data_IF_808732922381
#
_entry.id   IF_808732922381
#
_cell.length_a   1.000
_cell.length_b   1.000
_cell.length_c   1.000
_cell.angle_alpha   90.00
_cell.angle_beta   90.00
_cell.angle_gamma   90.00
#
_symmetry.space_group_name_H-M   'P 1'
#
loop_
_entity.id
_entity.type
_entity.pdbx_description
1 polymer ?
#
# COMPACT_ATOMS: atom_id res chain seq x y z
N UNK A 1 -14.47 6.68 9.85
CA UNK A 1 -14.46 5.29 10.35
C UNK A 1 -13.32 4.43 9.41
N UNK A 2 -13.45 4.46 8.20
CA UNK A 2 -11.97 4.29 7.17
C UNK A 2 -10.73 4.86 7.25
N UNK A 3 -11.01 5.65 7.49
CA UNK A 3 -9.49 6.80 7.97
C UNK A 3 -9.24 6.43 8.76
N UNK A 4 -9.60 6.37 9.78
CA UNK A 4 -9.09 6.23 11.50
C UNK A 4 -8.56 5.14 11.69
N UNK A 5 -8.90 3.96 10.84
CA UNK A 5 -8.17 2.68 10.87
C UNK A 5 -6.92 2.86 9.90
N UNK A 6 -7.10 3.11 8.96
CA UNK A 6 -5.98 3.33 7.92
C UNK A 6 -4.22 4.21 8.80
N UNK A 7 -5.32 4.70 9.30
CA UNK A 7 -3.98 5.82 10.08
C UNK A 7 -3.35 4.97 11.51
N UNK A 8 -4.20 4.47 12.06
CA UNK A 8 -3.50 3.38 12.77
C UNK A 8 -2.76 2.10 11.97
N UNK A 9 -3.17 1.66 10.97
CA UNK A 9 -2.46 0.82 10.47
C UNK A 9 -0.92 1.16 10.09
N UNK A 10 -1.07 2.48 9.11
CA UNK A 10 0.32 3.40 8.65
C UNK A 10 1.31 3.37 10.13
N UNK A 11 0.42 4.10 11.01
CA UNK A 11 2.03 4.30 12.59
C UNK A 11 1.99 2.82 12.49
N UNK A 12 1.04 1.89 13.01
CA UNK A 12 1.64 0.71 13.62
C UNK A 12 2.30 -0.10 12.73
N UNK A 13 2.31 -0.08 11.17
CA UNK A 13 3.43 -0.45 9.90
C UNK A 13 4.47 -0.13 10.10
N UNK A 14 5.23 1.67 10.64
CA UNK A 14 5.53 2.57 10.45
C UNK A 14 6.37 2.02 11.95
N UNK A 15 5.80 1.96 13.10
CA UNK A 15 6.83 1.60 14.26
C UNK A 15 7.43 0.04 14.29
N UNK A 16 6.61 -0.10 13.33
CA UNK A 16 6.97 -2.31 13.20
C UNK A 16 8.50 -2.02 12.36
N UNK A 17 8.27 -0.80 11.42
CA UNK A 17 9.85 -1.33 10.74
C UNK A 17 11.10 0.23 11.28
N UNK A 18 10.31 0.61 12.30
CA UNK A 18 11.20 1.94 12.75
C UNK A 18 12.81 0.97 13.23
N UNK A 19 12.75 -0.31 13.74
CA UNK A 19 14.38 -0.57 14.65
C UNK A 19 15.18 -1.32 13.34
N UNK A 20 14.98 -1.40 12.38
CA UNK A 20 15.31 -2.05 10.87
C UNK A 20 15.49 -0.86 10.20
N UNK A 21 15.56 0.29 10.65
CA UNK A 21 15.65 1.74 9.40
C UNK A 21 16.36 2.99 10.75
N UNK A 22 17.82 3.59 10.18
CA UNK A 22 17.82 5.15 10.92
C UNK A 22 16.58 6.00 10.67
N UNK A 23 16.40 7.15 11.84
CA UNK A 23 15.23 7.96 11.84
C UNK A 23 15.04 8.63 10.43
N UNK A 24 16.47 9.24 9.50
CA UNK A 24 16.25 10.10 8.63
C UNK A 24 15.12 8.98 7.98
N UNK A 25 15.62 7.65 7.61
CA UNK A 25 15.09 7.05 6.31
C UNK A 25 13.79 6.31 6.99
N UNK A 26 13.85 6.27 8.40
CA UNK A 26 12.56 5.52 8.81
C UNK A 26 11.16 7.00 8.35
N UNK A 27 11.71 8.22 8.37
CA UNK A 27 10.58 9.25 7.95
C UNK A 27 11.05 9.23 6.61
N UNK A 28 11.46 9.35 5.70
CA UNK A 28 11.13 8.67 4.19
C UNK A 28 10.04 7.29 3.98
N UNK A 29 10.41 6.23 4.48
CA UNK A 29 9.76 5.39 4.43
C UNK A 29 8.47 5.42 4.84
N UNK A 30 7.97 6.27 6.20
CA UNK A 30 6.63 6.12 6.42
C UNK A 30 5.86 7.33 5.68
N UNK A 31 7.08 8.65 5.16
CA UNK A 31 5.94 9.19 4.41
C UNK A 31 5.73 8.41 2.81
N UNK A 32 6.85 8.18 2.25
CA UNK A 32 5.97 7.76 1.05
C UNK A 32 5.33 6.09 1.32
N UNK A 33 4.49 5.32 2.16
CA UNK A 33 4.12 4.35 2.70
C UNK A 33 2.55 5.11 2.63
N UNK A 34 2.77 5.98 3.85
CA UNK A 34 1.19 7.24 3.85
C UNK A 34 0.55 7.42 2.59
N UNK A 35 1.91 8.21 1.19
CA UNK A 35 1.21 8.13 0.24
C UNK A 35 0.65 7.35 -0.82
N UNK A 36 1.20 5.93 -0.56
CA UNK A 36 0.97 4.90 -1.11
C UNK A 36 -0.24 4.17 -0.66
N UNK A 37 -0.71 4.27 0.88
CA UNK A 37 -2.22 4.01 1.25
C UNK A 37 -3.32 4.33 0.70
N UNK A 38 -2.60 6.08 1.20
CA UNK A 38 -3.71 7.09 0.28
C UNK A 38 -3.81 6.89 -0.53
N UNK A 39 -3.42 6.87 -1.81
CA UNK A 39 -3.33 6.96 -3.00
C UNK A 39 -4.12 5.30 -3.23
N UNK A 40 -3.99 4.40 -2.73
CA UNK A 40 -4.32 3.07 -3.09
C UNK A 40 -5.93 3.03 -2.06
N UNK A 41 -6.22 3.99 -1.56
CA UNK A 41 -7.83 4.23 -1.35
C UNK A 41 -8.49 4.93 -2.42
N UNK A 42 -7.91 5.45 -2.91
CA UNK A 42 -8.40 6.46 -3.63
C UNK A 42 -8.81 6.09 -4.95
N UNK A 43 -7.94 4.76 -5.16
CA UNK A 43 -7.74 3.78 -6.73
C UNK A 43 -8.87 2.79 -6.11
N UNK A 44 -9.84 2.47 -5.34
CA UNK A 44 -10.56 1.69 -4.57
C UNK A 44 -11.94 2.46 -5.27
N UNK A 45 -12.21 3.87 -5.34
CA UNK A 45 -13.04 4.19 -5.58
C UNK A 45 -13.36 3.91 -6.82
N UNK A 46 -12.04 4.34 -8.15
CA UNK A 46 -12.17 3.71 -9.06
C UNK A 46 -13.26 2.50 -9.48
N UNK A 47 -14.49 2.36 -10.12
CA UNK A 47 -15.61 1.64 -10.67
C UNK A 47 -14.49 0.36 -11.56
N UNK A 48 -13.51 0.71 -11.87
CA UNK A 48 -13.19 -0.09 -13.08
C UNK A 48 -12.07 -0.46 -12.66
N UNK A 49 -11.78 -1.87 -12.37
CA UNK A 49 -11.06 -2.95 -11.81
C UNK A 49 -9.84 -3.16 -12.68
N UNK A 50 -9.66 -3.46 -14.10
CA UNK A 50 -8.63 -3.67 -14.33
C UNK A 50 -8.17 -2.22 -14.35
N UNK A 51 -8.35 -1.31 -14.05
CA UNK A 51 -7.37 0.02 -14.10
C UNK A 51 -7.02 0.57 -12.73
N UNK A 52 -7.72 -0.29 -12.04
CA UNK A 52 -7.62 0.25 -10.35
C UNK A 52 -6.48 -1.02 -10.01
N UNK A 53 -6.55 -1.84 -10.50
CA UNK A 53 -5.28 -2.83 -10.16
C UNK A 53 -3.80 -2.42 -11.30
N UNK A 54 -4.17 -2.21 -12.19
CA UNK A 54 -3.24 -2.24 -13.10
C UNK A 54 -2.14 -0.62 -12.62
N UNK A 55 -2.94 0.42 -12.21
CA UNK A 55 -2.38 1.35 -11.81
C UNK A 55 -1.79 0.88 -10.20
N UNK A 56 -2.28 0.60 -9.50
CA UNK A 56 -2.31 -0.28 -7.80
C UNK A 56 -1.10 -0.79 -8.06
N UNK A 57 -0.60 -1.65 -9.12
CA UNK A 57 0.73 -2.72 -9.25
C UNK A 57 1.89 -1.45 -9.73
N UNK A 58 1.73 -1.09 -10.81
CA UNK A 58 2.49 0.45 -10.98
C UNK A 58 3.18 1.10 -10.04
N UNK A 59 1.81 1.76 -8.72
CA UNK A 59 2.22 2.71 -7.61
C UNK A 59 2.91 1.36 -6.68
N UNK A 60 2.74 0.41 -6.72
CA UNK A 60 3.03 -0.51 -5.43
C UNK A 60 4.92 -0.74 -6.14
N UNK A 61 5.03 -0.90 -7.45
CA UNK A 61 6.53 -0.88 -8.04
C UNK A 61 7.03 0.59 -7.75
N UNK A 62 6.46 1.92 -7.75
CA UNK A 62 6.97 2.81 -7.65
C UNK A 62 7.52 3.01 -6.09
N UNK A 63 6.37 2.63 -5.72
CA UNK A 63 6.72 2.95 -4.09
C UNK A 63 8.11 1.62 -3.63
N UNK A 64 8.00 0.92 -4.21
CA UNK A 64 9.43 -0.22 -3.70
C UNK A 64 10.43 0.39 -4.19
N UNK A 65 10.47 0.74 -5.47
CA UNK A 65 11.48 1.29 -6.16
C UNK A 65 12.29 3.13 -5.34
N UNK A 66 11.34 3.45 -4.60
CA UNK A 66 11.31 4.63 -4.20
C UNK A 66 12.17 4.31 -2.81
N UNK A 67 11.40 3.51 -1.73
CA UNK A 67 11.91 3.22 -0.70
C UNK A 67 13.25 2.20 -1.15
N UNK A 68 13.70 1.55 -1.93
CA UNK A 68 14.76 0.66 -2.10
C UNK A 68 15.98 1.79 -2.64
N UNK A 69 15.64 2.76 -3.22
CA UNK A 69 16.74 3.99 -3.71
C UNK A 69 16.71 4.96 -2.03
N UNK A 70 15.87 5.13 -1.56
CA UNK A 70 16.14 6.20 -0.79
C UNK A 70 16.33 5.56 0.91
N UNK A 71 15.92 4.28 1.11
CA UNK A 71 16.19 3.42 2.61
C UNK A 71 16.85 2.70 2.27
N UNK A 72 17.55 2.18 3.07
CA UNK A 72 18.45 0.51 3.42
C UNK A 72 17.62 -0.64 3.29
N UNK A 73 16.34 -0.33 3.38
CA UNK A 73 15.29 -1.19 3.58
C UNK A 73 15.50 -1.76 1.87
N UNK A 74 15.84 -2.91 2.03
CA UNK A 74 15.67 -4.32 0.55
C UNK A 74 14.39 -4.30 0.48
N UNK A 75 13.37 -3.46 -0.27
CA UNK A 75 11.98 -4.30 0.20
C UNK A 75 11.93 -5.31 -1.08
N UNK A 76 11.23 -6.38 -0.73
CA UNK A 76 11.85 -7.61 -1.66
C UNK A 76 10.45 -7.48 -2.49
N UNK A 77 10.81 -7.52 -3.97
CA UNK A 77 9.85 -7.33 -5.30
C UNK A 77 8.97 -8.51 -4.95
N UNK A 78 8.85 -9.35 -4.02
CA UNK A 78 7.94 -10.18 -4.10
C UNK A 78 7.03 -9.77 -3.04
N UNK A 79 7.25 -8.54 -2.36
CA UNK A 79 5.92 -7.35 -1.47
C UNK A 79 4.87 -7.16 -2.41
N UNK A 80 5.49 -6.48 -3.59
CA UNK A 80 4.63 -6.15 -4.69
C UNK A 80 3.95 -7.14 -5.19
N UNK A 81 4.08 -8.16 -5.44
CA UNK A 81 3.57 -9.58 -6.09
C UNK A 81 1.95 -9.53 -4.78
N UNK A 82 2.90 -9.74 -3.55
CA UNK A 82 1.65 -9.47 -2.80
C UNK A 82 0.45 -8.35 -2.37
N UNK A 83 1.08 -7.31 -2.69
CA UNK A 83 0.30 -5.99 -2.91
C UNK A 83 -0.68 -6.39 -3.58
N UNK A 84 -0.59 -7.07 -4.84
CA UNK A 84 -1.40 -7.04 -6.08
C UNK A 84 -2.62 -8.14 -5.76
N UNK A 85 -1.70 -9.49 -5.26
CA UNK A 85 -2.83 -10.25 -4.62
C UNK A 85 -3.81 -10.17 -3.67
N UNK A 86 -3.23 -9.38 -2.71
CA UNK A 86 -4.16 -8.36 -1.69
C UNK A 86 -5.36 -7.97 -1.90
N UNK A 87 -5.05 -6.65 -2.95
CA UNK A 87 -5.67 -5.84 -3.76
C UNK A 87 -6.65 -6.97 -4.93
N UNK A 88 -6.05 -7.49 -5.76
CA UNK A 88 -6.88 -8.38 -6.25
C UNK A 88 -8.43 -9.25 -5.36
N UNK A 89 -7.63 -9.88 -4.46
CA UNK A 89 -8.35 -10.65 -3.51
C UNK A 89 -9.63 -9.70 -2.99
N UNK A 90 -9.36 -8.91 -2.01
CA UNK A 90 -10.34 -7.65 -1.46
C UNK A 90 -10.85 -7.15 -2.34
N UNK A 91 -10.78 -6.42 -3.92
CA UNK A 91 -11.75 -6.13 -4.95
C UNK A 91 -12.17 -7.80 -4.90
N UNK A 92 -12.58 -8.64 -4.99
CA UNK A 92 -12.99 -9.69 -5.84
C UNK A 92 -13.97 -9.69 -4.39
N UNK A 93 -13.60 -9.90 -3.05
CA UNK A 93 -14.32 -10.18 -1.92
C UNK A 93 -15.45 -8.87 -1.77
N UNK A 94 -15.16 -7.68 -1.97
CA UNK A 94 -15.97 -6.01 -1.39
C UNK A 94 -16.97 -6.65 -3.06
N UNK A 95 -16.70 -6.75 -4.06
CA UNK A 95 -17.33 -7.17 -4.86
C UNK A 95 -18.86 -8.04 -4.95
N UNK A 96 -18.21 -9.17 -4.25
CA UNK A 96 -19.06 -10.69 -3.71
C UNK A 96 -20.42 -9.89 -3.02
N UNK A 97 -19.86 -9.02 -2.37
CA UNK A 97 -20.93 -8.66 -1.02
C UNK A 97 -21.83 -7.54 -1.27
N UNK A 98 -21.44 -6.79 -2.40
CA UNK A 98 -22.07 -5.74 -2.90
C UNK A 98 -23.15 -6.12 -4.10
N UNK A 99 -23.07 -7.28 -4.68
CA UNK A 99 -23.73 -7.80 -5.81
C UNK A 99 -25.30 -8.30 -5.34
N UNK A 100 -24.94 -9.08 -3.84
CA UNK A 100 -25.69 -8.99 -2.65
C UNK A 100 -26.99 -8.59 -2.32
N UNK A 101 -26.57 -7.65 -2.09
CA UNK A 101 -27.77 -6.32 -1.63
C UNK A 101 -28.12 -5.30 -2.60
#
# INVERSE_FOLDING_TARGET
MVTAYLIIFILAFSLLVMPSLPFSEWMIFTSLFTVYVFTMRYLYTLRNIRVSTSVGFLLALATAYLVNRFTSLEVPYFFILFVGATNLVYLGIFRHVKKER
#
